data_IF_869731509107
#
_entry.id   IF_869731509107
#
_cell.length_a   1.000
_cell.length_b   1.000
_cell.length_c   1.000
_cell.angle_alpha   90.00
_cell.angle_beta   90.00
_cell.angle_gamma   90.00
#
_symmetry.space_group_name_H-M   'P 1'
#
loop_
_entity.id
_entity.type
_entity.pdbx_description
1 polymer ?
#
# COMPACT_ATOMS: atom_id res chain seq x y z
N UNK A 1 -6.72 -13.74 -18.43
CA UNK A 1 -6.00 -14.10 -17.16
C UNK A 1 -5.29 -13.16 -16.01
N UNK A 2 -5.75 -11.81 -16.13
CA UNK A 2 -5.49 -10.98 -15.30
C UNK A 2 -6.48 -10.55 -14.48
N UNK A 3 -7.83 -10.73 -14.52
CA UNK A 3 -8.82 -10.67 -13.36
C UNK A 3 -8.32 -11.99 -12.65
N UNK A 4 -7.82 -13.58 -12.70
CA UNK A 4 -7.84 -14.59 -12.15
C UNK A 4 -6.52 -13.92 -11.21
N UNK A 5 -5.66 -14.08 -11.31
CA UNK A 5 -4.55 -13.65 -10.89
C UNK A 5 -4.56 -12.24 -9.92
N UNK A 6 -5.37 -10.95 -10.15
CA UNK A 6 -6.15 -9.68 -9.14
C UNK A 6 -6.92 -10.36 -8.16
N UNK A 7 -7.85 -11.41 -8.38
CA UNK A 7 -8.65 -12.32 -7.74
C UNK A 7 -8.03 -13.01 -6.56
N UNK A 8 -7.25 -13.89 -7.07
CA UNK A 8 -6.01 -14.57 -6.61
C UNK A 8 -5.18 -13.94 -5.36
N UNK A 9 -4.55 -12.94 -5.90
CA UNK A 9 -3.75 -12.20 -4.98
C UNK A 9 -4.57 -11.30 -3.98
N UNK A 10 -5.69 -10.58 -4.19
CA UNK A 10 -6.97 -10.35 -3.25
C UNK A 10 -7.30 -11.64 -2.11
N UNK A 11 -7.42 -12.66 -2.33
CA UNK A 11 -7.85 -13.77 -1.50
C UNK A 11 -6.26 -14.27 -0.65
N UNK A 12 -5.23 -14.01 -1.32
CA UNK A 12 -3.93 -14.57 -0.58
C UNK A 12 -3.92 -13.22 0.41
N UNK A 13 -3.75 -12.24 -0.02
CA UNK A 13 -3.83 -11.05 0.90
C UNK A 13 -4.78 -10.93 1.92
N UNK A 14 -6.14 -11.01 1.75
CA UNK A 14 -6.69 -10.52 2.54
C UNK A 14 -6.89 -12.13 3.59
N UNK A 15 -7.08 -13.05 3.12
CA UNK A 15 -7.28 -14.35 3.59
C UNK A 15 -5.87 -14.37 4.94
N UNK A 16 -4.92 -14.37 4.56
CA UNK A 16 -3.59 -14.06 5.38
C UNK A 16 -3.77 -13.07 6.61
N UNK A 17 -4.15 -12.21 6.18
CA UNK A 17 -3.92 -11.05 6.86
C UNK A 17 -5.56 -11.43 7.72
N UNK A 18 -6.65 -11.93 7.69
CA UNK A 18 -7.84 -12.09 8.86
C UNK A 18 -7.35 -13.24 9.52
N UNK A 19 -6.92 -13.82 8.66
CA UNK A 19 -6.16 -15.14 9.80
C UNK A 19 -5.51 -15.22 10.82
N UNK A 20 -4.08 -14.38 10.86
CA UNK A 20 -3.48 -14.09 11.62
C UNK A 20 -4.35 -13.27 12.56
N UNK A 21 -4.83 -11.87 12.26
CA UNK A 21 -5.96 -11.28 13.23
C UNK A 21 -6.69 -12.31 14.20
N UNK A 22 -7.49 -13.23 13.49
CA UNK A 22 -8.20 -13.90 13.96
C UNK A 22 -7.73 -14.91 14.75
N UNK A 23 -6.31 -15.40 14.83
CA UNK A 23 -5.37 -16.14 15.16
C UNK A 23 -4.93 -15.52 16.41
N UNK A 24 -4.64 -14.03 16.48
CA UNK A 24 -4.76 -13.55 17.81
C UNK A 24 -5.54 -13.57 18.80
N UNK A 25 -6.77 -13.25 18.32
CA UNK A 25 -8.06 -13.24 19.51
C UNK A 25 -7.82 -14.92 20.06
N UNK A 26 -7.62 -15.95 18.98
CA UNK A 26 -7.99 -17.17 19.18
C UNK A 26 -6.90 -17.95 20.35
N UNK A 27 -5.73 -17.63 20.04
CA UNK A 27 -4.40 -18.09 21.00
C UNK A 27 -4.61 -17.40 21.93
N UNK A 28 -5.12 -16.13 22.22
CA UNK A 28 -4.97 -15.56 23.52
C UNK A 28 -6.43 -15.99 24.86
N UNK A 29 -7.41 -16.57 23.75
CA UNK A 29 -8.62 -16.70 24.49
C UNK A 29 -8.39 -18.53 24.82
N UNK A 30 -7.72 -18.81 24.34
CA UNK A 30 -7.32 -20.21 24.60
C UNK A 30 -6.65 -20.21 26.13
N UNK A 31 -5.82 -19.21 26.10
CA UNK A 31 -4.39 -19.46 27.22
C UNK A 31 -5.36 -18.63 28.20
N UNK A 32 -6.38 -17.69 28.43
CA UNK A 32 -7.12 -16.96 29.68
C UNK A 32 -8.33 -18.30 29.69
N UNK A 33 -8.17 -19.09 29.47
CA UNK A 33 -9.16 -20.42 29.47
C UNK A 33 -11.01 -20.43 28.78
N UNK A 34 -10.88 -19.79 27.91
CA UNK A 34 -12.37 -19.30 27.23
C UNK A 34 -12.09 -20.34 26.55
N UNK A 35 -13.17 -21.19 26.14
CA UNK A 35 -13.46 -22.08 25.43
C UNK A 35 -13.84 -21.15 23.80
N UNK A 36 -13.25 -22.06 23.15
CA UNK A 36 -13.50 -21.31 21.69
C UNK A 36 -14.25 -22.61 21.08
N UNK A 37 -15.72 -22.21 20.32
CA UNK A 37 -16.48 -23.01 19.71
C UNK A 37 -16.30 -23.26 18.47
N UNK A 38 -15.64 -22.26 17.60
CA UNK A 38 -15.47 -22.56 16.22
C UNK A 38 -14.03 -21.75 15.42
N UNK A 39 -12.85 -21.67 15.09
CA UNK A 39 -12.57 -20.99 14.38
C UNK A 39 -12.43 -21.14 12.58
N UNK A 40 -13.00 -19.69 12.18
CA UNK A 40 -13.43 -19.58 10.92
C UNK A 40 -12.34 -18.94 9.92
N UNK A 41 -11.85 -19.21 9.50
CA UNK A 41 -11.22 -18.71 7.84
C UNK A 41 -12.38 -18.38 6.64
N UNK A 42 -13.17 -17.42 6.26
CA UNK A 42 -13.92 -16.87 5.51
C UNK A 42 -15.66 -17.27 5.94
N UNK A 43 -16.62 -16.38 5.51
CA UNK A 43 -18.02 -16.49 6.04
C UNK A 43 -18.43 -17.98 4.88
N UNK A 44 -19.43 -18.07 5.03
CA UNK A 44 -20.71 -18.55 3.99
C UNK A 44 -20.69 -20.48 4.37
N UNK A 45 -20.75 -21.11 3.63
CA UNK A 45 -21.11 -22.36 3.46
C UNK A 45 -19.73 -22.92 3.51
N UNK A 46 -19.17 -23.85 4.85
CA UNK A 46 -18.23 -24.21 4.96
C UNK A 46 -17.59 -25.19 4.23
N UNK A 47 -16.06 -25.31 3.44
CA UNK A 47 -16.28 -26.18 1.90
C UNK A 47 -15.07 -27.41 3.01
N UNK A 48 -14.21 -27.25 4.13
CA UNK A 48 -13.40 -27.71 4.89
C UNK A 48 -13.88 -27.75 6.54
N UNK A 49 -14.14 -28.82 7.06
CA UNK A 49 -14.09 -28.75 8.53
C UNK A 49 -13.43 -29.61 9.59
N UNK A 50 -13.02 -29.37 10.56
CA UNK A 50 -12.02 -30.60 11.14
C UNK A 50 -12.29 -30.07 12.55
N UNK A 51 -11.96 -30.78 13.93
CA UNK A 51 -12.09 -30.51 14.84
C UNK A 51 -11.16 -30.94 15.80
N UNK A 52 -9.97 -29.98 16.59
CA UNK A 52 -8.89 -30.17 17.62
C UNK A 52 -9.37 -31.21 18.89
N UNK A 53 -8.30 -31.36 19.57
CA UNK A 53 -9.00 -31.90 21.30
C UNK A 53 -9.36 -31.60 21.93
N UNK A 54 -10.01 -30.08 22.14
CA UNK A 54 -10.38 -29.36 22.68
C UNK A 54 -11.86 -29.81 22.40
N UNK A 55 -12.53 -29.61 21.15
CA UNK A 55 -13.82 -29.82 20.65
C UNK A 55 -13.93 -28.33 20.18
N UNK A 56 -12.90 -27.48 19.26
CA UNK A 56 -13.22 -26.39 18.44
C UNK A 56 -12.94 -26.71 17.11
N UNK A 57 -14.07 -26.51 16.31
CA UNK A 57 -14.35 -26.62 15.07
C UNK A 57 -13.27 -25.46 14.18
N UNK A 58 -12.92 -26.25 13.07
CA UNK A 58 -11.77 -25.46 12.52
C UNK A 58 -12.88 -25.39 11.07
N UNK A 59 -12.86 -24.24 10.35
CA UNK A 59 -13.40 -24.11 8.90
C UNK A 59 -12.52 -23.48 7.90
N UNK A 60 -12.93 -23.90 7.02
CA UNK A 60 -12.71 -22.80 5.37
C UNK A 60 -13.87 -22.97 4.87
N UNK A 61 -14.16 -21.79 4.78
CA UNK A 61 -15.35 -21.18 4.23
C UNK A 61 -15.34 -20.83 2.72
N UNK A 62 -16.16 -20.97 1.49
CA UNK A 62 -16.55 -20.26 0.50
C UNK A 62 -16.20 -18.83 0.20
N UNK A 63 -16.51 -18.23 1.14
CA UNK A 63 -15.99 -16.29 0.65
C UNK A 63 -14.95 -16.14 1.57
N UNK A 64 -13.82 -16.25 1.02
CA UNK A 64 -12.40 -15.99 2.19
C UNK A 64 -12.31 -14.28 2.53
N UNK A 65 -13.47 -13.66 2.39
CA UNK A 65 -13.70 -12.00 2.10
C UNK A 65 -14.23 -12.06 4.12
N UNK A 66 -12.93 -12.52 4.76
CA UNK A 66 -13.19 -12.86 6.66
C UNK A 66 -12.52 -13.86 7.16
N UNK A 67 -13.67 -13.71 8.30
CA UNK A 67 -13.00 -14.78 9.47
C UNK A 67 -13.82 -14.29 11.12
N UNK A 68 -14.04 -15.58 11.38
CA UNK A 68 -14.41 -15.05 13.07
C UNK A 68 -13.84 -16.25 13.92
N UNK A 69 -13.58 -15.80 15.56
CA UNK A 69 -13.61 -16.92 16.40
C UNK A 69 -14.18 -16.73 17.27
N UNK A 70 -15.77 -17.80 17.22
CA UNK A 70 -16.66 -17.96 17.76
C UNK A 70 -16.19 -18.33 19.36
N UNK A 71 -16.54 -17.72 20.67
CA UNK A 71 -15.68 -17.92 21.72
C UNK A 71 -17.47 -18.23 22.75
N UNK A 72 -16.83 -19.03 23.58
CA UNK A 72 -18.21 -19.65 24.32
C UNK A 72 -18.67 -18.38 25.37
N UNK A 73 -19.88 -17.70 25.08
CA UNK A 73 -20.76 -16.73 25.89
C UNK A 73 -22.37 -16.66 26.03
N UNK A 74 -22.61 -16.77 27.02
CA UNK A 74 -24.04 -16.54 27.84
C UNK A 74 -24.71 -15.64 26.88
N UNK A 75 -24.29 -14.72 26.38
CA UNK A 75 -24.94 -13.42 25.42
C UNK A 75 -25.91 -14.38 24.17
N UNK A 76 -25.03 -15.44 23.20
CA UNK A 76 -25.24 -15.82 22.47
C UNK A 76 -25.91 -17.53 22.58
N UNK A 77 -26.49 -17.77 23.72
CA UNK A 77 -26.90 -19.05 23.97
C UNK A 77 -26.48 -19.65 25.26
N UNK A 78 -27.61 -20.72 25.84
CA UNK A 78 -27.84 -21.43 26.64
C UNK A 78 -26.00 -21.91 26.91
N UNK A 79 -25.19 -22.08 28.50
CA UNK A 79 -24.32 -22.46 28.46
C UNK A 79 -23.98 -23.62 29.53
N UNK A 80 -24.05 -24.67 29.28
CA UNK A 80 -24.22 -25.73 30.64
C UNK A 80 -23.09 -25.26 32.09
N UNK A 81 -23.79 -25.81 33.10
CA UNK A 81 -22.95 -25.16 34.20
C UNK A 81 -21.66 -25.40 34.35
N UNK A 82 -21.46 -26.37 34.20
CA UNK A 82 -19.40 -26.92 33.66
C UNK A 82 -19.19 -26.22 33.11
N UNK A 83 -19.13 -25.28 32.03
CA UNK A 83 -18.43 -24.40 31.08
C UNK A 83 -18.48 -23.52 31.62
N UNK A 84 -19.17 -22.19 32.27
CA UNK A 84 -19.49 -21.58 32.63
C UNK A 84 -18.23 -20.68 33.15
N UNK A 85 -16.81 -21.10 33.96
CA UNK A 85 -15.95 -20.61 33.99
C UNK A 85 -15.35 -20.45 32.59
N UNK A 86 -15.73 -21.04 31.43
CA UNK A 86 -14.66 -20.98 30.05
C UNK A 86 -15.62 -19.84 29.74
N UNK A 87 -16.82 -19.23 30.04
CA UNK A 87 -17.62 -18.24 29.29
C UNK A 87 -17.03 -17.02 29.47
N UNK A 88 -16.48 -16.49 27.69
CA UNK A 88 -15.80 -14.78 27.99
C UNK A 88 -16.21 -13.96 28.77
N UNK A 89 -17.72 -13.57 28.56
CA UNK A 89 -18.71 -12.53 29.54
C UNK A 89 -18.27 -12.83 30.98
N UNK A 90 -17.82 -14.20 31.12
CA UNK A 90 -17.47 -14.31 33.20
C UNK A 90 -16.05 -14.05 33.31
N UNK A 91 -14.67 -13.70 32.22
CA UNK A 91 -13.55 -13.98 32.72
C UNK A 91 -13.24 -12.63 32.79
N UNK A 92 -11.91 -11.92 34.20
CA UNK A 92 -11.72 -11.19 34.47
C UNK A 92 -11.99 -9.69 33.38
N UNK A 93 -11.38 -8.71 33.47
CA UNK A 93 -11.72 -7.73 32.31
C UNK A 93 -10.78 -7.25 31.54
N UNK A 94 -9.46 -7.85 32.25
CA UNK A 94 -8.00 -7.53 31.94
C UNK A 94 -8.09 -9.08 30.99
N UNK A 95 -8.39 -9.87 31.48
CA UNK A 95 -8.44 -10.81 29.93
C UNK A 95 -9.06 -11.12 28.78
N UNK A 96 -10.28 -10.40 29.07
CA UNK A 96 -10.98 -9.70 27.74
C UNK A 96 -10.55 -8.69 27.37
N UNK A 97 -9.84 -7.87 27.58
CA UNK A 97 -8.99 -6.52 27.32
C UNK A 97 -7.56 -7.19 26.13
N UNK A 98 -7.28 -7.93 26.94
CA UNK A 98 -6.23 -9.13 26.32
C UNK A 98 -6.56 -9.89 24.86
N UNK A 99 -7.59 -10.85 25.43
CA UNK A 99 -8.28 -11.16 24.15
C UNK A 99 -8.67 -10.58 22.94
N UNK A 100 -9.28 -8.97 23.40
CA UNK A 100 -9.84 -8.38 21.88
C UNK A 100 -8.32 -7.72 21.77
N UNK A 101 -7.28 -7.50 22.23
CA UNK A 101 -5.97 -6.81 21.91
C UNK A 101 -5.64 -7.52 21.11
N UNK A 102 -5.44 -8.69 21.44
CA UNK A 102 -4.57 -9.84 20.69
C UNK A 102 -4.89 -9.66 19.25
N UNK A 103 -5.61 -9.61 18.58
CA UNK A 103 -6.58 -9.41 16.74
C UNK A 103 -5.21 -8.33 16.32
N UNK A 104 -5.96 -6.90 16.57
CA UNK A 104 -4.64 -6.26 16.12
C UNK A 104 -3.33 -5.89 16.61
N UNK A 105 -3.18 -6.74 17.39
CA UNK A 105 -1.24 -7.27 18.08
C UNK A 105 -1.03 -7.86 17.52
N UNK A 106 -1.35 -9.25 16.74
CA UNK A 106 -1.46 -10.16 15.89
C UNK A 106 -0.70 -9.65 14.46
N UNK A 107 -1.49 -8.65 13.92
CA UNK A 107 -1.36 -7.98 12.46
C UNK A 107 -0.32 -7.04 12.67
N UNK A 108 0.39 -6.79 13.92
CA UNK A 108 1.48 -5.98 13.67
C UNK A 108 2.58 -6.88 14.17
N UNK A 109 2.75 -7.90 14.57
CA UNK A 109 3.90 -8.83 14.91
C UNK A 109 3.91 -9.40 13.09
N UNK A 110 2.90 -9.57 12.61
CA UNK A 110 2.62 -10.28 11.24
C UNK A 110 3.47 -8.95 9.92
N UNK A 111 3.24 -7.87 10.58
CA UNK A 111 4.46 -6.50 10.12
C UNK A 111 5.65 -7.06 10.00
N UNK A 112 5.67 -7.31 11.24
CA UNK A 112 7.03 -6.72 11.67
C UNK A 112 7.78 -8.19 11.26
N UNK A 113 7.40 -9.27 11.38
CA UNK A 113 7.93 -10.85 10.47
C UNK A 113 8.30 -10.24 8.81
N UNK A 114 6.91 -10.13 7.97
CA UNK A 114 7.01 -9.04 6.66
C UNK A 114 8.47 -8.54 6.60
N UNK A 115 8.73 -7.83 7.54
CA UNK A 115 9.71 -6.70 7.32
C UNK A 115 10.90 -7.36 7.66
N UNK A 116 11.08 -8.13 8.91
CA UNK A 116 12.16 -8.58 9.06
C UNK A 116 12.39 -9.60 8.74
N UNK A 117 11.86 -10.43 7.20
CA UNK A 117 11.88 -11.40 6.16
C UNK A 117 12.83 -10.38 5.17
N UNK A 118 12.45 -9.52 5.07
CA UNK A 118 12.63 -8.30 3.74
C UNK A 118 14.23 -7.72 4.30
N UNK A 119 14.29 -7.53 5.29
CA UNK A 119 15.83 -6.70 5.69
C UNK A 119 16.65 -8.24 5.73
N UNK A 120 16.18 -9.56 6.44
CA UNK A 120 17.17 -10.73 6.11
C UNK A 120 17.81 -10.94 4.58
N UNK A 121 16.45 -10.90 4.11
CA UNK A 121 16.86 -11.48 2.77
C UNK A 121 17.71 -10.72 2.09
N UNK A 122 17.59 -9.05 2.31
CA UNK A 122 18.02 -8.05 1.52
C UNK A 122 17.09 -7.59 0.07
N UNK A 123 16.96 -6.27 0.41
CA UNK A 123 16.32 -5.94 -1.16
C UNK A 123 17.16 -4.74 -1.50
N UNK A 124 16.88 -4.42 -3.05
CA UNK A 124 17.32 -3.57 -3.96
C UNK A 124 16.47 -2.47 -3.40
N UNK A 125 16.55 -1.38 -2.99
CA UNK A 125 15.91 0.22 -3.02
C UNK A 125 16.73 1.48 -4.07
N UNK A 126 16.38 1.81 -5.08
CA UNK A 126 16.93 2.84 -6.09
C UNK A 126 16.90 4.02 -4.60
N UNK A 127 18.55 4.38 -4.87
CA UNK A 127 19.25 5.48 -3.99
C UNK A 127 18.46 6.64 -4.30
N UNK A 128 18.64 7.81 -3.47
CA UNK A 128 17.70 9.06 -3.85
C UNK A 128 18.38 10.43 -4.67
N UNK A 129 18.45 9.72 -5.60
CA UNK A 129 19.44 10.40 -6.35
C UNK A 129 18.52 11.36 -7.12
N UNK A 130 19.01 12.84 -7.21
CA UNK A 130 18.25 13.63 -7.33
C UNK A 130 18.22 13.76 -9.33
N UNK A 131 17.37 14.23 -9.98
CA UNK A 131 17.10 14.19 -11.11
C UNK A 131 16.88 15.49 -11.61
N UNK A 132 15.66 16.06 -11.96
CA UNK A 132 15.18 17.21 -12.43
C UNK A 132 14.78 17.78 -11.25
N UNK A 133 15.69 19.52 -11.51
CA UNK A 133 15.19 20.34 -10.08
C UNK A 133 14.37 21.34 -10.81
N UNK A 134 13.05 21.79 -10.75
CA UNK A 134 12.50 22.48 -11.33
C UNK A 134 12.73 24.06 -10.94
N UNK A 135 13.17 25.03 -12.04
CA UNK A 135 13.33 26.28 -11.96
C UNK A 135 12.52 26.88 -11.12
N UNK A 136 13.19 27.84 -9.96
CA UNK A 136 12.35 28.87 -9.26
C UNK A 136 11.56 27.92 -7.99
N UNK A 137 11.93 27.11 -7.75
CA UNK A 137 11.34 25.91 -6.66
C UNK A 137 12.10 26.52 -5.69
N UNK A 138 11.81 26.07 -4.08
CA UNK A 138 12.79 26.26 -3.02
C UNK A 138 13.56 24.94 -3.42
N UNK A 139 13.95 24.05 -3.53
CA UNK A 139 14.95 23.24 -3.77
C UNK A 139 16.25 23.80 -4.61
N UNK A 140 15.64 24.75 -5.74
CA UNK A 140 16.75 25.42 -6.85
C UNK A 140 17.28 26.34 -6.40
N UNK A 141 16.34 27.19 -5.13
CA UNK A 141 17.14 28.58 -4.34
C UNK A 141 18.16 28.07 -3.65
N UNK A 142 17.41 27.05 -2.71
CA UNK A 142 18.40 26.15 -1.86
C UNK A 142 19.89 25.84 -2.95
N UNK A 143 19.80 25.99 -3.77
CA UNK A 143 20.72 25.06 -4.44
C UNK A 143 21.43 23.58 -4.82
N UNK A 144 20.36 23.08 -4.88
CA UNK A 144 20.00 21.74 -5.32
C UNK A 144 20.27 21.27 -6.33
N UNK A 145 20.86 20.38 -6.44
CA UNK A 145 21.10 19.96 -8.25
C UNK A 145 21.01 18.48 -8.60
N UNK A 146 20.81 18.30 -10.03
CA UNK A 146 20.73 17.18 -10.62
C UNK A 146 21.69 15.98 -10.21
N UNK A 147 21.40 14.90 -10.04
CA UNK A 147 22.75 14.31 -9.57
C UNK A 147 23.20 14.08 -7.85
N UNK A 148 23.15 14.90 -7.07
CA UNK A 148 22.80 15.32 -6.00
C UNK A 148 21.87 13.76 -5.52
N UNK A 149 22.45 13.11 -4.47
CA UNK A 149 22.23 12.14 -3.94
C UNK A 149 21.53 12.48 -2.35
N UNK A 150 20.38 12.25 -1.57
CA UNK A 150 19.94 12.96 -0.37
C UNK A 150 20.43 12.03 0.61
N UNK A 151 21.37 12.27 1.74
CA UNK A 151 21.61 11.70 2.57
C UNK A 151 20.90 11.84 3.57
N UNK A 152 20.49 13.12 4.24
CA UNK A 152 19.86 12.96 5.38
C UNK A 152 18.41 14.24 4.98
N UNK A 153 17.54 14.40 5.83
CA UNK A 153 16.37 15.43 5.99
C UNK A 153 16.60 15.35 7.30
N UNK A 154 16.31 16.64 7.65
CA UNK A 154 16.96 17.18 9.16
C UNK A 154 17.17 16.05 10.11
N UNK A 155 18.82 16.09 9.25
CA UNK A 155 19.32 14.83 10.31
C UNK A 155 19.08 13.27 10.28
N UNK A 156 17.86 12.72 9.98
CA UNK A 156 17.65 11.37 9.80
C UNK A 156 18.13 11.36 8.41
N UNK A 157 18.78 10.02 8.48
CA UNK A 157 19.05 9.39 7.31
C UNK A 157 18.19 9.02 6.24
N UNK A 158 18.70 9.12 5.61
CA UNK A 158 17.66 8.40 4.00
C UNK A 158 18.23 7.69 2.97
N UNK A 159 18.10 6.79 3.27
CA UNK A 159 18.50 5.03 2.27
C UNK A 159 18.09 5.05 1.08
N UNK A 160 16.42 5.29 1.26
CA UNK A 160 15.57 5.67 -0.15
C UNK A 160 14.76 6.60 -0.14
N UNK A 161 14.14 7.11 -1.11
CA UNK A 161 13.07 8.03 -1.94
C UNK A 161 12.00 7.62 -0.66
N UNK A 162 11.25 6.51 -0.11
CA UNK A 162 10.55 6.95 0.72
C UNK A 162 10.91 7.38 1.72
N UNK A 163 12.39 6.93 2.48
CA UNK A 163 12.59 7.50 3.79
C UNK A 163 12.77 9.36 3.43
N UNK A 164 13.15 9.59 2.38
CA UNK A 164 13.25 11.08 1.82
C UNK A 164 11.70 11.93 1.99
N UNK A 165 10.70 11.00 1.34
CA UNK A 165 9.81 11.50 1.34
C UNK A 165 8.78 11.74 3.10
N UNK A 166 9.37 10.42 4.01
CA UNK A 166 8.42 10.81 5.20
C UNK A 166 9.69 11.60 5.99
N UNK A 167 10.71 12.02 5.90
CA UNK A 167 11.60 13.33 6.68
C UNK A 167 10.98 14.38 6.17
N UNK A 168 10.64 14.09 4.84
CA UNK A 168 9.92 15.94 4.37
C UNK A 168 8.15 15.69 4.83
N UNK A 169 7.50 14.90 4.78
CA UNK A 169 6.16 14.67 5.55
C UNK A 169 6.42 14.77 6.78
N UNK A 170 7.28 15.15 7.77
CA UNK A 170 7.06 15.18 8.97
C UNK A 170 6.98 17.14 9.24
N UNK A 171 7.23 17.78 8.32
CA UNK A 171 7.38 18.67 8.40
C UNK A 171 6.10 20.17 7.47
N UNK A 172 4.74 18.65 7.83
CA UNK A 172 3.81 18.74 6.98
C UNK A 172 2.99 19.60 7.80
N UNK A 173 2.37 20.71 6.77
CA UNK A 173 1.39 21.81 7.90
C UNK A 173 2.65 23.14 8.47
N UNK A 174 3.84 23.06 8.57
CA UNK A 174 4.37 23.98 9.48
C UNK A 174 5.02 24.88 8.36
N UNK A 175 5.67 25.57 8.57
CA UNK A 175 6.29 27.27 8.17
C UNK A 175 7.77 27.03 8.49
N UNK A 176 8.90 26.60 7.88
CA UNK A 176 10.27 25.96 8.67
C UNK A 176 11.03 25.54 7.99
N UNK A 177 12.26 25.52 7.93
CA UNK A 177 13.42 25.19 6.74
C UNK A 177 13.80 23.91 7.35
N UNK A 178 13.53 23.39 6.32
CA UNK A 178 13.99 21.51 5.96
C UNK A 178 15.52 21.78 5.84
N UNK A 179 16.37 21.18 6.39
CA UNK A 179 17.43 20.62 6.14
C UNK A 179 17.97 19.47 5.47
N UNK A 180 18.18 19.50 4.13
CA UNK A 180 19.15 18.65 3.29
C UNK A 180 20.25 18.52 3.42
N UNK A 181 21.14 16.96 3.76
CA UNK A 181 22.56 16.89 3.88
C UNK A 181 22.35 16.21 2.32
N UNK A 182 23.22 16.54 1.45
CA UNK A 182 23.09 15.79 -0.39
C UNK A 182 24.63 15.74 -0.36
N UNK A 183 25.08 14.46 -1.33
CA UNK A 183 26.44 14.81 -1.85
C UNK A 183 26.29 14.56 -3.23
N UNK A 184 27.18 15.03 -4.23
CA UNK A 184 27.12 15.07 -5.56
C UNK A 184 28.13 13.65 -6.03
N UNK A 185 28.22 12.83 -6.66
CA UNK A 185 29.05 11.93 -7.26
C UNK A 185 30.44 12.29 -7.72
N UNK A 186 30.32 13.69 -7.84
CA UNK A 186 31.41 13.81 -8.35
C UNK A 186 32.68 14.90 -7.03
N UNK A 187 31.69 15.42 -6.23
CA UNK A 187 32.29 15.76 -4.91
C UNK A 187 32.54 14.73 -3.64
N UNK A 188 33.54 15.17 -3.34
CA UNK A 188 33.68 14.44 -1.92
C UNK A 188 33.33 14.97 -0.06
N UNK A 189 32.59 16.31 -0.46
CA UNK A 189 32.11 16.59 0.70
C UNK A 189 30.58 16.91 0.53
N UNK A 190 29.92 16.51 1.73
CA UNK A 190 28.49 16.51 2.00
C UNK A 190 28.51 18.21 2.23
N UNK A 191 27.21 18.42 1.12
CA UNK A 191 26.70 19.72 0.82
C UNK A 191 25.33 19.84 1.67
N UNK A 192 24.95 20.94 2.99
CA UNK A 192 23.61 20.60 3.69
C UNK A 192 23.36 22.42 3.15
N UNK A 193 22.25 22.19 2.70
CA UNK A 193 21.32 22.86 2.04
C UNK A 193 19.74 22.95 2.55
N UNK A 194 19.50 24.48 3.11
CA UNK A 194 18.23 24.84 3.42
C UNK A 194 16.78 25.42 2.73
N UNK A 195 16.57 24.49 2.56
CA UNK A 195 14.82 24.59 1.85
C UNK A 195 14.01 25.41 3.18
N UNK A 196 13.63 26.73 2.58
CA UNK A 196 12.42 27.38 3.36
C UNK A 196 10.76 27.06 2.67
N UNK A 197 10.25 26.80 4.07
CA UNK A 197 8.80 26.16 3.69
C UNK A 197 8.03 26.90 4.09
N UNK A 198 7.05 27.28 3.70
CA UNK A 198 5.61 28.14 4.20
C UNK A 198 4.25 26.88 3.98
N UNK A 199 3.82 27.02 5.26
CA UNK A 199 2.95 25.81 5.47
C UNK A 199 2.88 24.54 4.88
N UNK A 200 3.68 24.03 4.39
CA UNK A 200 4.44 23.29 3.65
C UNK A 200 3.33 22.25 3.09
N UNK A 201 2.59 21.53 2.42
CA UNK A 201 1.77 20.67 2.02
C UNK A 201 0.64 20.70 2.37
N UNK A 202 -0.01 21.78 2.53
CA UNK A 202 -0.77 23.01 3.43
C UNK A 202 -1.97 22.96 2.12
N UNK A 203 -3.14 21.95 2.25
CA UNK A 203 -4.46 22.06 1.63
C UNK A 203 -4.25 21.37 -0.11
N UNK A 204 -3.63 20.63 0.31
CA UNK A 204 -3.21 19.47 -0.96
C UNK A 204 -4.18 18.23 -0.98
N UNK A 205 -4.67 17.66 -2.02
CA UNK A 205 -5.46 16.71 -1.84
C UNK A 205 -4.67 15.25 -1.81
N UNK A 206 -3.98 15.27 -2.63
CA UNK A 206 -2.87 14.24 -2.70
C UNK A 206 -0.90 15.20 -2.29
N UNK A 207 -0.49 14.70 -1.13
CA UNK A 207 0.73 15.54 -0.51
C UNK A 207 1.77 14.95 -1.57
N UNK A 208 2.20 15.92 -2.55
CA UNK A 208 3.51 15.85 -3.40
C UNK A 208 4.75 16.48 -2.50
N UNK A 209 5.38 15.55 -1.36
CA UNK A 209 6.60 16.36 -0.71
C UNK A 209 7.62 16.56 -1.66
N UNK A 210 7.70 16.04 -2.60
CA UNK A 210 8.71 16.02 -3.31
C UNK A 210 8.74 17.19 -4.56
N UNK A 211 7.54 17.15 -5.49
CA UNK A 211 6.98 17.46 -6.15
C UNK A 211 6.98 19.34 -5.75
N UNK A 212 6.28 19.33 -4.43
CA UNK A 212 6.07 20.72 -3.82
C UNK A 212 7.34 21.66 -3.63
N UNK A 213 8.38 20.60 -3.25
CA UNK A 213 9.77 21.54 -3.59
C UNK A 213 10.86 21.79 -4.73
N UNK A 214 10.11 21.43 -5.70
CA UNK A 214 10.32 21.30 -7.22
C UNK A 214 11.79 19.83 -7.31
N UNK A 215 11.44 18.79 -6.55
CA UNK A 215 12.61 17.59 -7.03
C UNK A 215 11.98 16.58 -7.94
N UNK A 216 12.38 16.03 -8.63
CA UNK A 216 11.86 14.95 -9.47
C UNK A 216 13.69 14.00 -8.72
N UNK A 217 12.38 12.80 -8.68
CA UNK A 217 13.38 11.58 -8.56
C UNK A 217 14.48 11.92 -9.76
N UNK A 218 15.27 11.04 -9.95
CA UNK A 218 16.30 10.73 -11.60
C UNK A 218 15.91 8.76 -11.69
N UNK A 219 14.96 8.92 -13.11
CA UNK A 219 14.53 7.84 -13.57
C UNK A 219 15.74 7.33 -14.74
N UNK A 220 16.17 6.30 -15.08
CA UNK A 220 16.56 5.88 -16.53
C UNK A 220 15.61 6.30 -17.26
N UNK A 221 16.01 6.99 -18.42
CA UNK A 221 15.59 7.24 -19.91
C UNK A 221 15.24 6.22 -20.24
N UNK A 222 13.10 6.56 -21.01
CA UNK A 222 12.85 5.37 -21.35
C UNK A 222 13.05 5.48 -22.94
N UNK A 223 13.67 4.46 -23.53
CA UNK A 223 14.27 4.57 -24.79
C UNK A 223 12.84 3.87 -25.64
N UNK A 224 12.65 4.10 -26.56
CA UNK A 224 11.73 4.01 -27.19
C UNK A 224 11.38 2.71 -27.71
N UNK A 225 11.46 1.79 -26.92
CA UNK A 225 11.95 -0.08 -27.27
C UNK A 225 10.46 -0.74 -27.13
N UNK A 226 9.81 -1.23 -27.74
CA UNK A 226 8.50 -1.92 -27.86
C UNK A 226 8.43 -3.63 -26.54
N UNK A 227 7.90 -3.57 -25.49
CA UNK A 227 7.72 -4.68 -24.64
C UNK A 227 6.97 -5.49 -24.78
N UNK A 228 5.90 -4.87 -24.78
CA UNK A 228 4.35 -5.79 -25.10
C UNK A 228 3.84 -5.43 -26.12
N UNK A 229 2.80 -6.30 -26.48
CA UNK A 229 1.79 -6.15 -27.92
C UNK A 229 0.60 -6.49 -27.56
N UNK A 230 -0.42 -6.48 -27.54
CA UNK A 230 -1.75 -6.53 -27.49
C UNK A 230 -1.90 -7.41 -29.17
N UNK A 231 -2.32 -8.10 -28.47
CA UNK A 231 -2.94 -9.33 -29.95
C UNK A 231 -4.25 -8.44 -30.65
N UNK A 232 -4.13 -8.53 -31.58
CA UNK A 232 -5.15 -8.51 -32.96
C UNK A 232 -5.09 -6.47 -32.67
N UNK A 233 -4.36 -6.03 -31.58
CA UNK A 233 -3.89 -4.54 -31.88
C UNK A 233 -3.51 -4.30 -33.52
N UNK A 234 -3.35 -2.65 -33.36
CA UNK A 234 -2.68 -2.06 -34.57
C UNK A 234 -1.56 -2.49 -34.70
N UNK A 235 -0.70 -2.59 -33.68
CA UNK A 235 1.23 -2.84 -33.65
C UNK A 235 1.20 -4.49 -34.14
N UNK A 236 0.17 -5.27 -33.32
CA UNK A 236 -0.14 -6.51 -33.99
C UNK A 236 0.00 -6.53 -35.67
N UNK A 237 -0.86 -6.22 -36.09
CA UNK A 237 -1.62 -6.08 -37.38
C UNK A 237 -0.43 -5.94 -38.15
N UNK A 238 0.38 -4.84 -37.89
CA UNK A 238 1.43 -4.26 -38.42
C UNK A 238 2.69 -5.28 -38.39
N UNK A 239 2.84 -6.28 -37.71
CA UNK A 239 3.87 -7.74 -37.64
C UNK A 239 4.86 -6.56 -36.56
N UNK A 240 4.61 -5.56 -35.93
CA UNK A 240 5.56 -5.09 -34.76
C UNK A 240 5.48 -6.35 -33.79
N UNK A 241 7.11 -6.16 -33.26
CA UNK A 241 7.46 -7.33 -32.13
C UNK A 241 7.66 -6.31 -30.74
N UNK A 242 7.61 -7.21 -29.93
CA UNK A 242 8.65 -6.69 -28.56
C UNK A 242 9.98 -7.08 -28.88
N UNK A 243 10.71 -5.74 -28.07
CA UNK A 243 11.85 -5.87 -28.62
C UNK A 243 12.08 -4.80 -29.55
N UNK A 244 10.93 -4.43 -30.45
CA UNK A 244 11.53 -3.46 -31.62
C UNK A 244 11.59 -2.19 -31.23
N UNK A 245 13.06 -1.27 -31.67
CA UNK A 245 13.42 -0.06 -30.94
C UNK A 245 12.82 0.67 -32.27
N UNK A 246 12.16 2.13 -32.05
CA UNK A 246 11.28 3.05 -32.46
C UNK A 246 12.14 4.09 -32.74
N UNK A 247 13.04 4.22 -34.07
CA UNK A 247 14.25 5.26 -34.36
C UNK A 247 13.27 6.58 -34.83
N UNK A 248 12.49 6.49 -35.43
CA UNK A 248 11.67 7.86 -36.00
C UNK A 248 10.21 7.46 -36.61
N UNK A 249 9.54 8.59 -36.61
CA UNK A 249 7.90 8.46 -37.42
C UNK A 249 7.90 9.12 -38.14
N UNK A 250 7.62 8.89 -39.26
CA UNK A 250 7.41 9.48 -41.09
C UNK A 250 8.62 10.56 -41.04
N UNK A 251 9.96 9.87 -40.63
CA UNK A 251 10.91 10.33 -40.90
C UNK A 251 11.51 11.75 -39.55
N UNK A 252 10.86 11.40 -39.05
CA UNK A 252 10.96 12.56 -37.98
C UNK A 252 11.72 11.59 -36.34
N UNK A 253 12.91 11.60 -36.05
CA UNK A 253 13.44 11.30 -34.79
C UNK A 253 12.87 10.97 -33.64
N UNK A 254 12.61 10.08 -33.02
CA UNK A 254 12.61 9.72 -31.32
C UNK A 254 13.14 9.81 -31.10
N UNK A 255 13.23 10.16 -29.56
CA UNK A 255 14.49 10.43 -28.84
C UNK A 255 14.22 9.42 -27.65
N UNK A 256 12.74 9.37 -26.99
CA UNK A 256 12.14 9.28 -25.76
C UNK A 256 11.13 8.48 -26.20
N UNK A 257 10.74 7.23 -25.39
CA UNK A 257 8.84 6.80 -25.45
C UNK A 257 7.96 7.84 -25.13
N UNK A 258 7.53 8.92 -24.42
CA UNK A 258 6.86 9.50 -24.66
C UNK A 258 6.72 10.72 -26.02
N UNK A 259 7.82 10.90 -26.38
CA UNK A 259 7.65 11.45 -27.99
C UNK A 259 6.87 10.13 -28.97
N UNK A 260 7.75 9.17 -28.35
CA UNK A 260 6.94 8.08 -29.62
C UNK A 260 4.93 8.39 -29.29
N UNK A 261 4.81 8.10 -27.83
CA UNK A 261 3.12 8.17 -27.66
C UNK A 261 2.60 9.23 -28.22
N UNK A 262 3.33 10.81 -27.80
CA UNK A 262 2.71 12.34 -28.25
C UNK A 262 2.55 11.58 -29.58
N UNK A 263 3.42 11.59 -30.68
CA UNK A 263 3.05 11.71 -32.19
C UNK A 263 2.28 10.53 -32.86
N UNK A 264 1.86 8.97 -31.55
CA UNK A 264 0.92 8.35 -32.44
C UNK A 264 -0.65 8.96 -31.77
N UNK A 265 -0.47 9.16 -30.48
CA UNK A 265 -1.94 10.08 -30.36
C UNK A 265 -1.70 11.08 -30.82
N UNK A 266 -1.79 11.38 -31.75
CA UNK A 266 -1.92 13.13 -32.53
C UNK A 266 -1.99 12.46 -34.35
N UNK A 267 -2.09 11.13 -34.44
CA UNK A 267 -2.05 10.13 -35.80
C UNK A 267 -3.65 9.50 -35.79
N UNK A 268 -4.63 9.50 -35.01
CA UNK A 268 -5.83 8.52 -35.21
C UNK A 268 -5.99 8.16 -36.17
N UNK A 269 -6.56 6.77 -36.51
CA UNK A 269 -6.88 6.33 -38.00
C UNK A 269 -6.00 6.82 -39.36
N UNK A 270 -4.83 7.30 -39.10
CA UNK A 270 -4.11 8.06 -40.04
C UNK A 270 -2.58 6.89 -40.35
N UNK A 271 -2.83 6.08 -41.70
CA UNK A 271 -1.14 5.75 -41.44
C UNK A 271 0.14 6.39 -41.38
N UNK A 272 0.71 6.13 -40.60
CA UNK A 272 1.88 6.68 -40.01
C UNK A 272 3.41 5.46 -40.93
N UNK A 273 4.36 5.93 -40.87
CA UNK A 273 5.69 4.91 -41.29
C UNK A 273 6.67 4.78 -39.62
N UNK A 274 6.46 3.54 -39.49
CA UNK A 274 7.87 3.59 -38.33
C UNK A 274 8.58 2.90 -39.03
N UNK A 275 10.24 4.19 -38.75
CA UNK A 275 11.49 3.40 -38.74
C UNK A 275 11.78 2.95 -37.55
N UNK A 276 12.46 1.49 -37.57
CA UNK A 276 12.39 0.94 -36.29
C UNK A 276 13.97 -0.02 -36.36
N UNK A 277 14.85 0.01 -35.34
CA UNK A 277 15.50 -1.36 -35.55
C UNK A 277 14.96 -2.40 -34.36
N UNK A 278 15.26 -3.90 -35.54
CA UNK A 278 15.22 -5.15 -34.91
C UNK A 278 15.95 -5.95 -35.23
N UNK A 279 16.86 -6.07 -33.85
CA UNK A 279 18.67 -6.68 -33.61
C UNK A 279 19.25 -6.17 -34.53
N UNK A 280 20.10 -6.46 -35.66
CA UNK A 280 20.63 -5.58 -36.80
C UNK A 280 20.00 -5.13 -38.20
N UNK A 281 18.75 -4.86 -38.14
CA UNK A 281 18.36 -5.01 -39.44
C UNK A 281 17.33 -3.54 -38.82
N UNK A 282 17.58 -2.68 -39.98
CA UNK A 282 16.52 -1.76 -40.32
C UNK A 282 15.42 -1.66 -40.84
N UNK A 283 14.02 -1.33 -40.52
CA UNK A 283 12.88 -1.59 -40.96
C UNK A 283 11.88 -0.54 -41.05
N UNK A 284 10.82 -0.31 -42.18
CA UNK A 284 10.02 0.15 -42.46
C UNK A 284 8.83 -0.30 -42.51
N UNK A 285 7.90 0.08 -41.30
CA UNK A 285 6.92 -0.48 -40.90
C UNK A 285 5.59 0.32 -40.83
N UNK A 286 4.73 0.33 -41.96
CA UNK A 286 3.78 1.34 -42.07
C UNK A 286 2.78 0.46 -40.77
N UNK A 287 2.41 2.05 -39.87
CA UNK A 287 1.11 1.48 -38.80
C UNK A 287 0.00 2.85 -38.89
N UNK A 288 -1.11 1.86 -38.79
CA UNK A 288 -2.55 2.89 -38.89
C UNK A 288 -2.96 2.47 -37.08
N UNK A 289 -2.39 3.65 -36.41
CA UNK A 289 -2.79 3.96 -35.36
C UNK A 289 -4.97 3.34 -35.01
N UNK A 290 -5.36 2.81 -33.95
CA UNK A 290 -6.91 2.78 -33.74
C UNK A 290 -7.03 3.88 -33.36
N UNK A 291 -8.47 4.23 -32.94
CA UNK A 291 -9.00 5.17 -32.46
C UNK A 291 -9.42 4.97 -30.84
N UNK A 292 -9.26 5.62 -30.06
CA UNK A 292 -9.51 5.91 -29.17
C UNK A 292 -10.03 7.63 -28.51
N UNK A 293 -11.38 7.12 -27.52
CA UNK A 293 -11.70 8.15 -27.61
C UNK A 293 -11.54 8.06 -25.60
N UNK A 294 -10.79 9.53 -24.99
CA UNK A 294 -10.52 9.79 -24.20
C UNK A 294 -11.98 10.06 -23.20
N UNK A 295 -11.94 10.45 -21.53
CA UNK A 295 -13.28 10.75 -21.06
C UNK A 295 -13.52 12.30 -20.98
N UNK A 296 -12.39 13.13 -22.02
CA UNK A 296 -12.32 14.14 -22.35
C UNK A 296 -13.03 14.59 -23.74
N UNK A 297 -13.27 13.47 -24.17
CA UNK A 297 -13.87 13.38 -25.70
C UNK A 297 -13.13 13.16 -26.64
N UNK A 298 -12.12 13.59 -26.55
CA UNK A 298 -10.46 13.95 -27.78
C UNK A 298 -10.27 12.43 -27.65
N UNK A 299 -10.43 12.34 -29.09
CA UNK A 299 -9.96 11.15 -29.91
C UNK A 299 -8.26 11.18 -30.07
N UNK A 300 -7.85 10.11 -29.54
CA UNK A 300 -6.33 9.61 -29.73
C UNK A 300 -5.94 9.07 -30.29
N UNK A 301 -4.92 8.57 -31.03
CA UNK A 301 -4.32 7.51 -32.02
C UNK A 301 -3.79 6.46 -30.84
N UNK A 302 -4.09 5.06 -30.75
CA UNK A 302 -3.00 4.24 -30.16
C UNK A 302 -2.53 3.03 -31.06
N UNK A 303 -2.03 1.87 -30.79
CA UNK A 303 -1.23 0.60 -31.70
C UNK A 303 -1.26 -0.46 -30.93
N UNK A 304 -1.67 -0.43 -29.59
CA UNK A 304 -1.74 -1.40 -28.36
C UNK A 304 -0.55 -2.36 -28.47
N UNK A 305 0.94 -1.16 -27.95
CA UNK A 305 2.04 -1.40 -28.04
C UNK A 305 2.55 -1.17 -26.53
N UNK A 306 3.08 -1.33 -25.14
CA UNK A 306 3.51 -1.02 -24.37
C UNK A 306 4.80 -1.03 -24.26
N UNK A 307 5.67 -0.33 -23.19
CA UNK A 307 6.94 0.06 -23.41
C UNK A 307 7.50 -0.93 -22.95
N UNK A 308 9.23 -1.38 -23.18
CA UNK A 308 9.99 -2.23 -22.44
C UNK A 308 10.68 -1.20 -20.93
N UNK A 309 10.01 -1.65 -19.79
CA UNK A 309 10.63 -0.75 -18.80
C UNK A 309 12.62 -0.85 -18.83
N UNK A 310 13.35 -0.05 -18.88
CA UNK A 310 14.90 -0.07 -18.53
C UNK A 310 14.91 -0.65 -16.81
N UNK A 311 15.76 -1.18 -17.15
CA UNK A 311 16.24 -1.62 -15.50
C UNK A 311 17.14 -0.30 -14.83
N UNK A 312 16.95 -0.53 -13.54
CA UNK A 312 17.61 0.23 -12.80
C UNK A 312 19.20 0.17 -12.60
N UNK A 313 20.37 1.42 -13.06
CA UNK A 313 21.32 1.11 -12.82
C UNK A 313 22.11 0.74 -11.28
N UNK A 314 23.12 -0.86 -11.86
CA UNK A 314 22.71 -1.57 -10.37
C UNK A 314 24.30 -0.56 -9.21
N UNK A 315 24.88 0.35 -9.63
CA UNK A 315 25.61 1.67 -9.41
C UNK A 315 24.21 2.28 -8.57
N UNK A 316 22.95 2.38 -8.60
CA UNK A 316 22.43 3.74 -8.60
C UNK A 316 21.04 2.49 -7.24
N UNK A 317 21.31 1.20 -7.07
CA UNK A 317 20.48 0.49 -6.41
C UNK A 317 21.35 0.18 -4.90
N UNK A 318 20.78 0.54 -4.01
CA UNK A 318 21.46 0.41 -2.34
C UNK A 318 20.56 -1.36 -1.99
N UNK A 319 21.34 -2.02 -1.50
CA UNK A 319 20.86 -3.30 -0.69
C UNK A 319 20.58 -2.91 0.60
N UNK A 320 19.40 -2.82 0.91
CA UNK A 320 18.76 -3.00 2.65
C UNK A 320 18.91 -4.43 3.42
N UNK A 321 20.46 -4.66 3.31
CA UNK A 321 20.32 -5.89 3.94
C UNK A 321 20.93 -6.47 5.71
N UNK A 322 20.26 -6.93 6.63
CA UNK A 322 21.21 -6.53 7.74
C UNK A 322 20.77 -8.27 8.86
N UNK A 323 21.69 -8.44 9.70
CA UNK A 323 21.63 -9.19 10.32
C UNK A 323 20.55 -9.66 11.21
N UNK A 324 19.87 -11.28 11.03
CA UNK A 324 18.77 -11.29 11.84
C UNK A 324 18.46 -11.10 12.83
N UNK A 325 19.17 -10.52 13.90
CA UNK A 325 18.82 -9.86 15.21
C UNK A 325 18.48 -8.40 14.79
N UNK A 326 19.33 -7.99 14.26
CA UNK A 326 19.01 -6.36 14.06
C UNK A 326 18.07 -6.26 13.16
N UNK A 327 18.10 -6.75 12.50
CA UNK A 327 16.17 -6.78 11.50
C UNK A 327 15.36 -6.77 12.01
N UNK A 328 15.31 -7.29 13.60
CA UNK A 328 14.34 -7.61 13.87
C UNK A 328 13.93 -6.02 14.76
N UNK A 329 14.60 -5.71 15.28
CA UNK A 329 14.60 -4.01 15.66
C UNK A 329 14.50 -2.93 14.38
N UNK A 330 14.87 -2.86 13.56
CA UNK A 330 14.54 -2.42 12.23
C UNK A 330 13.19 -2.81 11.74
N UNK A 331 12.74 -3.93 11.75
CA UNK A 331 11.62 -3.88 11.15
C UNK A 331 10.64 -3.60 12.20
N UNK A 332 10.76 -3.47 13.62
CA UNK A 332 10.17 -2.91 15.02
C UNK A 332 9.89 -1.67 14.12
N UNK A 333 11.05 -1.05 14.39
CA UNK A 333 11.14 0.66 13.96
C UNK A 333 10.88 0.85 12.76
N UNK A 334 10.27 0.37 11.60
CA UNK A 334 10.01 0.35 10.41
C UNK A 334 8.52 0.45 10.55
N UNK A 335 8.01 -0.82 11.34
CA UNK A 335 6.57 -0.98 11.78
C UNK A 335 5.72 0.40 12.53
N UNK A 336 6.89 0.59 13.41
CA UNK A 336 6.30 2.11 14.44
C UNK A 336 6.13 3.13 13.74
N UNK A 337 7.38 3.75 12.32
CA UNK A 337 7.24 4.51 11.66
C UNK A 337 5.96 4.22 10.94
N UNK A 338 5.47 3.15 9.94
CA UNK A 338 4.24 3.14 9.41
C UNK A 338 3.41 3.37 9.77
N UNK A 339 3.50 3.33 11.28
CA UNK A 339 2.17 3.02 12.24
C UNK A 339 2.04 4.50 12.77
N UNK A 340 2.89 5.36 13.12
CA UNK A 340 2.83 6.53 13.29
C UNK A 340 2.30 7.51 12.01
N UNK A 341 2.55 7.40 11.03
CA UNK A 341 1.86 7.75 9.60
C UNK A 341 1.01 7.65 9.40
N UNK A 342 0.37 6.57 9.46
CA UNK A 342 -0.99 5.82 9.42
C UNK A 342 -1.90 7.11 10.26
N UNK A 343 -1.70 6.62 11.72
CA UNK A 343 -2.39 7.10 12.39
C UNK A 343 -2.31 8.83 12.63
N UNK A 344 -1.44 9.30 12.36
CA UNK A 344 -1.46 10.94 11.66
C UNK A 344 -2.06 11.47 10.59
N UNK A 345 -1.75 10.67 9.38
CA UNK A 345 -3.06 10.25 8.04
C UNK A 345 -4.52 10.24 8.81
N UNK A 346 -4.73 9.18 8.97
CA UNK A 346 -6.27 9.23 9.65
C UNK A 346 -6.26 10.71 10.50
N UNK A 347 -5.45 11.25 11.42
CA UNK A 347 -5.82 12.42 12.23
C UNK A 347 -6.25 13.12 11.13
N UNK A 348 -5.02 13.50 10.40
CA UNK A 348 -5.50 15.02 9.15
C UNK A 348 -6.34 14.97 8.74
N UNK A 349 -6.84 13.42 8.20
CA UNK A 349 -7.77 13.11 7.01
C UNK A 349 -9.02 13.54 8.04
N UNK A 350 -9.11 13.42 9.08
CA UNK A 350 -10.76 13.58 9.99
C UNK A 350 -10.45 15.51 10.60
N UNK A 351 -9.67 15.69 10.72
CA UNK A 351 -9.14 17.29 10.30
C UNK A 351 -9.76 18.22 8.96
N UNK A 352 -9.13 17.51 7.99
CA UNK A 352 -9.80 17.92 6.73
C UNK A 352 -8.53 18.42 6.18
N UNK A 353 -7.35 18.27 6.36
CA UNK A 353 -6.29 18.24 5.70
C UNK A 353 -5.35 17.60 4.93
N UNK A 354 -6.23 16.11 4.72
CA UNK A 354 -5.79 15.42 3.51
C UNK A 354 -7.28 14.83 2.94
N UNK A 355 -7.38 14.66 1.90
CA UNK A 355 -8.51 14.16 0.95
C UNK A 355 -8.91 12.53 1.95
N UNK A 356 -10.54 12.63 1.97
CA UNK A 356 -10.82 11.00 1.80
C UNK A 356 -10.64 10.27 0.97
N UNK A 357 -10.66 10.84 -0.07
CA UNK A 357 -9.96 10.04 -1.81
C UNK A 357 -8.83 8.88 -1.43
N UNK A 358 -8.20 9.08 -0.26
CA UNK A 358 -6.79 8.10 -0.30
C UNK A 358 -7.08 7.22 0.53
N UNK A 359 -8.12 6.92 0.82
CA UNK A 359 -8.68 5.84 1.83
C UNK A 359 -8.91 4.68 0.52
N UNK A 360 -8.12 3.42 0.53
CA UNK A 360 -7.88 2.22 -0.32
C UNK A 360 -9.32 1.27 0.06
N UNK A 361 -10.87 1.71 -1.18
CA UNK A 361 -11.38 0.69 -0.74
C UNK A 361 -10.94 -0.75 -1.33
N UNK A 362 -11.89 -2.18 -1.40
CA UNK A 362 -11.77 -3.47 -1.73
C UNK A 362 -11.05 -3.59 -3.19
N UNK A 363 -11.25 -2.97 -4.26
CA UNK A 363 -11.31 -2.51 -5.60
C UNK A 363 -9.46 -2.58 -5.27
N UNK A 364 -9.37 -1.22 -5.07
CA UNK A 364 -8.05 -0.68 -5.42
C UNK A 364 -7.35 -1.39 -4.48
N UNK A 365 -7.36 -1.71 -3.09
CA UNK A 365 -6.58 -3.04 -2.80
C UNK A 365 -6.25 -4.22 -3.62
N UNK A 366 -7.01 -4.85 -4.10
CA UNK A 366 -7.04 -5.81 -5.23
C UNK A 366 -6.46 -5.64 -6.12
N UNK A 367 -6.42 -4.23 -6.76
CA UNK A 367 -5.44 -3.99 -8.32
C UNK A 367 -3.86 -3.81 -7.55
N UNK A 368 -3.26 -3.04 -5.87
CA UNK A 368 -2.71 -3.02 -5.72
C UNK A 368 -1.81 -4.46 -4.97
N UNK A 369 -2.60 -5.10 -4.71
CA UNK A 369 -1.66 -6.58 -4.54
C UNK A 369 -1.65 -7.43 -5.90
N UNK A 370 -2.53 -7.42 -6.80
CA UNK A 370 -1.92 -7.82 -8.13
C UNK A 370 -1.00 -7.39 -8.91
N UNK A 371 -0.50 -6.14 -8.71
CA UNK A 371 0.70 -4.97 -9.32
C UNK A 371 1.28 -5.11 -8.48
N UNK A 372 1.22 -5.55 -7.34
CA UNK A 372 2.70 -5.78 -6.21
C UNK A 372 3.12 -7.13 -6.34
N UNK A 373 1.63 -8.00 -6.71
CA UNK A 373 2.58 -9.62 -6.91
C UNK A 373 3.29 -9.96 -8.67
N UNK A 374 2.70 -8.79 -9.27
CA UNK A 374 3.09 -9.08 -10.63
C UNK A 374 4.78 -8.54 -10.49
N UNK A 375 4.98 -7.35 -9.75
CA UNK A 375 6.49 -6.46 -9.48
C UNK A 375 7.71 -7.48 -8.80
N UNK A 376 7.19 -8.06 -7.98
CA UNK A 376 7.80 -8.97 -7.25
C UNK A 376 7.62 -9.34 -6.14
N UNK A 377 8.18 -10.73 -5.06
CA UNK A 377 7.77 -11.35 -3.94
C UNK A 377 8.13 -10.24 -3.05
N UNK A 378 8.82 -9.01 -3.04
CA UNK A 378 9.50 -7.80 -2.45
C UNK A 378 8.50 -7.35 -2.00
N UNK A 379 7.99 -6.65 -3.36
CA UNK A 379 6.79 -5.46 -3.58
C UNK A 379 5.41 -6.25 -2.18
N UNK A 380 4.92 -7.59 -2.90
CA UNK A 380 4.04 -8.23 -2.58
C UNK A 380 4.18 -7.94 -0.96
N UNK A 381 5.23 -8.63 -0.44
CA UNK A 381 5.13 -8.43 1.17
C UNK A 381 5.38 -7.20 2.12
N UNK A 382 6.09 -5.73 0.96
CA UNK A 382 5.83 -4.93 1.62
C UNK A 382 4.35 -4.29 1.42
N UNK A 383 3.57 -4.46 0.80
CA UNK A 383 2.39 -4.25 0.54
C UNK A 383 1.19 -5.22 1.66
N UNK A 384 1.67 -6.34 2.10
CA UNK A 384 0.86 -7.25 2.54
C UNK A 384 1.68 -6.78 4.50
N UNK A 385 3.23 -6.09 4.87
CA UNK A 385 2.98 -5.39 5.91
C UNK A 385 2.16 -4.05 5.77
N UNK A 386 2.60 -3.24 4.93
CA UNK A 386 1.66 -2.21 4.99
C UNK A 386 0.40 -2.15 5.22
N UNK A 387 -0.73 -3.25 4.45
CA UNK A 387 -2.31 -3.22 5.05
C UNK A 387 -2.29 -4.00 6.19
N UNK A 388 -1.31 -4.59 6.75
CA UNK A 388 -1.28 -5.48 8.00
C UNK A 388 -1.27 -4.25 9.49
N UNK A 389 -0.33 -3.59 9.37
CA UNK A 389 -0.36 -2.21 9.53
C UNK A 389 -1.33 -0.94 9.81
N UNK A 390 -2.15 -1.32 8.74
CA UNK A 390 -3.22 -0.48 8.17
C UNK A 390 -4.87 -1.42 8.91
N UNK A 391 -4.93 -2.55 9.04
CA UNK A 391 -6.01 -3.08 9.62
C UNK A 391 -5.44 -3.01 11.35
N UNK A 392 -4.73 -3.55 11.68
CA UNK A 392 -4.08 -3.34 13.08
C UNK A 392 -4.53 -1.40 13.79
N UNK A 393 -4.32 -0.91 13.27
CA UNK A 393 -4.37 0.90 13.53
C UNK A 393 -6.11 1.16 13.16
N UNK A 394 -7.09 0.04 12.21
CA UNK A 394 -8.31 0.95 11.87
C UNK A 394 -8.91 -0.40 12.86
N UNK A 395 -8.85 -1.15 13.25
CA UNK A 395 -9.35 -2.04 14.41
C UNK A 395 -9.37 -2.16 15.79
N UNK A 396 -8.08 -0.91 16.19
CA UNK A 396 -7.47 -0.18 17.61
C UNK A 396 -8.61 1.08 17.38
N UNK A 397 -9.29 1.56 16.27
CA UNK A 397 -10.32 3.13 16.08
C UNK A 397 -11.22 2.42 17.41
N UNK A 398 -11.27 3.79 18.24
CA UNK A 398 -12.38 4.17 19.03
C UNK A 398 -14.14 3.67 18.58
N UNK A 399 -14.33 2.66 17.71
CA UNK A 399 -15.26 2.37 16.86
C UNK A 399 -15.86 1.44 17.36
N UNK A 400 -17.25 1.24 17.99
CA UNK A 400 -17.92 0.10 19.01
C UNK A 400 -18.33 -1.58 17.82
N UNK A 401 -17.87 -0.99 16.47
CA UNK A 401 -18.26 -2.47 16.05
C UNK A 401 -16.62 -3.22 15.55
N UNK A 402 -15.53 -2.24 15.77
CA UNK A 402 -14.14 -2.87 15.93
C UNK A 402 -13.55 -3.11 17.48
N UNK A 403 -12.65 -3.87 17.32
CA UNK A 403 -11.92 -4.51 18.65
C UNK A 403 -11.24 -3.01 19.65
N UNK A 404 -11.33 -2.18 18.99
CA UNK A 404 -10.97 -0.77 19.36
C UNK A 404 -12.10 -0.18 20.14
N UNK A 405 -13.16 -0.73 20.16
CA UNK A 405 -14.73 -0.17 20.69
C UNK A 405 -15.02 -0.90 21.63
N UNK A 406 -14.89 -2.33 21.90
CA UNK A 406 -14.37 -2.66 23.05
C UNK A 406 -13.40 -2.80 24.18
N UNK A 407 -12.04 -2.49 23.80
CA UNK A 407 -11.04 -2.22 24.05
C UNK A 407 -11.80 -0.26 24.93
N UNK A 408 -12.00 0.09 24.66
CA UNK A 408 -12.79 1.34 25.36
C UNK A 408 -13.69 0.87 26.40
N UNK A 409 -14.60 -0.35 25.99
CA UNK A 409 -16.15 -0.67 26.84
C UNK A 409 -15.37 -0.76 28.02
N UNK A 410 -14.27 -1.96 27.83
CA UNK A 410 -13.77 -2.26 28.85
C UNK A 410 -12.40 -1.19 29.91
N UNK A 411 -12.45 -0.75 29.21
CA UNK A 411 -11.09 0.51 29.90
C UNK A 411 -12.36 1.32 30.76
N UNK A 412 -13.43 1.45 30.47
CA UNK A 412 -14.41 2.33 31.10
C UNK A 412 -15.12 1.06 32.44
N UNK A 413 -15.19 0.13 31.69
CA UNK A 413 -15.74 -1.17 32.78
C UNK A 413 -14.30 -1.10 34.10
N UNK A 414 -12.90 -0.94 33.46
CA UNK A 414 -12.06 -1.20 34.55
C UNK A 414 -11.93 -0.32 35.63
N UNK A 415 -12.17 1.05 34.77
CA UNK A 415 -12.33 2.51 35.89
C UNK A 415 -13.46 2.93 36.97
N UNK A 416 -14.86 2.42 35.96
CA UNK A 416 -16.06 2.19 37.18
C UNK A 416 -16.22 1.20 37.90
N UNK A 417 -15.39 -0.14 38.00
CA UNK A 417 -15.50 -1.43 38.33
C UNK A 417 -16.91 -2.02 38.15
N UNK A 418 -17.65 -1.59 37.07
CA UNK A 418 -19.07 -2.17 36.37
C UNK A 418 -19.34 -2.20 34.97
N UNK A 419 -19.68 -3.41 33.93
CA UNK A 419 -19.99 -2.91 32.75
C UNK A 419 -20.53 -2.25 32.29
N UNK A 420 -20.12 -1.66 31.15
CA UNK A 420 -21.42 -0.60 30.57
C UNK A 420 -22.69 -1.62 30.19
N UNK A 421 -23.67 -1.15 30.28
CA UNK A 421 -24.86 -1.32 30.20
C UNK A 421 -25.42 -1.67 29.20
N UNK A 422 -25.61 -2.61 28.64
CA UNK A 422 -26.27 -3.27 26.90
C UNK A 422 -26.97 -2.77 26.39
N UNK A 423 -28.20 -1.98 26.70
CA UNK A 423 -28.32 -0.92 25.70
C UNK A 423 -27.06 0.11 25.25
N UNK A 424 -26.37 0.40 25.99
CA UNK A 424 -25.21 1.59 26.00
C UNK A 424 -24.29 1.23 24.17
N UNK A 425 -24.34 -0.56 24.59
CA UNK A 425 -23.29 -1.23 24.06
C UNK A 425 -24.30 -1.48 22.82
N UNK A 426 -25.56 -1.68 22.66
CA UNK A 426 -26.23 -1.99 21.25
C UNK A 426 -26.43 -0.53 20.56
N UNK A 427 -26.51 0.56 21.47
CA UNK A 427 -26.06 1.46 20.61
C UNK A 427 -25.33 2.11 19.93
N UNK A 428 -24.39 1.99 20.77
CA UNK A 428 -22.92 2.50 20.22
C UNK A 428 -22.48 1.19 19.02
N UNK A 429 -22.95 0.18 18.78
CA UNK A 429 -22.26 -0.49 17.85
C UNK A 429 -23.48 -0.22 16.42
N UNK A 430 -24.54 -0.05 16.62
CA UNK A 430 -24.88 0.95 16.08
C UNK A 430 -25.00 2.30 15.34
N UNK A 431 -24.72 2.60 15.66
CA UNK A 431 -23.84 4.13 15.53
C UNK A 431 -22.81 3.41 14.32
N UNK A 432 -21.93 2.86 15.31
CA UNK A 432 -20.31 1.80 14.66
C UNK A 432 -21.17 1.39 13.54
N UNK A 433 -22.03 0.56 13.27
CA UNK A 433 -22.24 0.03 12.05
C UNK A 433 -22.71 1.07 10.77
N UNK A 434 -23.24 2.56 11.35
CA UNK A 434 -23.73 3.45 10.71
C UNK A 434 -22.50 4.14 10.11
N UNK A 435 -21.82 4.54 10.80
CA UNK A 435 -20.41 5.14 10.53
C UNK A 435 -19.65 4.18 9.51
N UNK A 436 -19.27 3.17 10.18
CA UNK A 436 -18.56 2.24 8.94
C UNK A 436 -19.09 1.72 8.31
N UNK A 437 -20.31 1.65 7.87
CA UNK A 437 -21.27 1.83 6.41
C UNK A 437 -21.16 2.90 5.28
N UNK A 438 -20.98 4.02 6.54
CA UNK A 438 -20.93 5.20 5.02
C UNK A 438 -19.77 5.22 4.94
N UNK A 439 -18.72 5.11 5.67
CA UNK A 439 -17.29 4.68 5.47
C UNK A 439 -16.53 3.54 4.19
N UNK A 440 -17.25 2.68 4.40
CA UNK A 440 -17.47 1.35 3.24
C UNK A 440 -17.75 2.33 1.62
N UNK A 441 -18.75 2.92 1.67
CA UNK A 441 -19.69 3.70 0.81
C UNK A 441 -18.95 4.43 0.59
N UNK A 442 -18.42 5.54 1.21
CA UNK A 442 -17.68 6.36 0.58
C UNK A 442 -16.31 5.82 -0.14
N UNK A 443 -15.82 4.84 0.64
CA UNK A 443 -14.55 4.08 -0.10
C UNK A 443 -14.87 3.23 -1.69
N UNK A 444 -15.93 2.93 -1.73
CA UNK A 444 -16.26 2.02 -2.80
C UNK A 444 -16.59 2.94 -3.94
N UNK A 445 -17.06 4.02 -3.83
CA UNK A 445 -17.81 5.30 -4.34
C UNK A 445 -15.95 5.86 -5.04
N UNK A 446 -14.85 6.39 -4.36
CA UNK A 446 -13.95 6.83 -4.81
C UNK A 446 -12.93 5.61 -5.61
N UNK A 447 -13.54 3.95 -5.01
CA UNK A 447 -12.89 3.41 -6.03
C UNK A 447 -13.41 3.23 -7.20
N UNK A 448 -14.58 3.37 -7.41
CA UNK A 448 -15.23 3.45 -8.66
C UNK A 448 -15.15 4.52 -9.81
N UNK A 449 -15.03 5.60 -9.04
CA UNK A 449 -14.70 6.98 -9.59
C UNK A 449 -13.08 7.06 -10.19
N UNK A 450 -12.04 5.55 -9.51
CA UNK A 450 -11.00 5.71 -10.22
C UNK A 450 -10.64 4.27 -11.43
N UNK A 451 -11.88 3.71 -11.45
CA UNK A 451 -11.77 2.92 -12.76
C UNK A 451 -12.12 3.98 -13.83
#
# INVERSE_FOLDING_TARGET
>A
MDFLHTLVALIVTLGVLITFHEFGHFWVARRCGVKVLRFSVGFGKPLLRWHDRQGTEYVIAALPLGGYVKMLDEREGEVPPELLAQSFNRKPVGQRFAIVAAGPLANFLLAILAYWLLFVVGTQVPAPLVGQVQQSSAAAEAGLRAGDEILRVNGRDTPSWQAVGLGLLSNMGETTRITLDVRNRDELHERSLQLQVERFLSGQSEPDPLGSLGIQPWRPDIEPILGSIQTGGAADRAGLRPGDHILAVDSQPIAHWQALVDRLQASPGQQIELELERGSEYLRIPVTPGIRQLDDGREVGFIGAGVQMPEWPAELLREQRFGPLESIWRATEKTAEMSWLTVTSIGKMITGLISPTNLSGPITIARVASDSARSGWESFITFLAYVSISLAILNLLPIPVLDGGHLVFYAIEAIRGRPVSERTQEMATRVGLALLGTLMIMAFYFDILRL
#
